data_IF_834684930069
#
_entry.id   IF_834684930069
#
_cell.length_a   1.000
_cell.length_b   1.000
_cell.length_c   1.000
_cell.angle_alpha   90.00
_cell.angle_beta   90.00
_cell.angle_gamma   90.00
#
_symmetry.space_group_name_H-M   'P 1'
#
loop_
_entity.id
_entity.type
_entity.pdbx_description
1 polymer ?
#
# COMPACT_ATOMS: atom_id res chain seq x y z
N UNK A 1 -11.67 -19.26 -10.44
CA UNK A 1 -12.17 -18.23 -11.54
C UNK A 1 -12.16 -17.11 -11.56
N UNK A 2 -12.72 -16.47 -10.02
CA UNK A 2 -12.68 -15.42 -9.59
C UNK A 2 -11.54 -14.04 -9.73
N UNK A 3 -10.55 -14.59 -9.41
CA UNK A 3 -9.34 -14.00 -10.07
C UNK A 3 -8.78 -13.76 -11.70
N UNK A 4 -9.50 -14.70 -12.10
CA UNK A 4 -9.12 -14.62 -14.22
C UNK A 4 -10.58 -13.78 -14.23
N UNK A 5 -11.88 -13.34 -13.78
CA UNK A 5 -13.10 -12.54 -14.14
C UNK A 5 -12.35 -11.04 -13.72
N UNK A 6 -11.99 -10.94 -12.20
CA UNK A 6 -11.24 -9.89 -12.08
C UNK A 6 -10.11 -9.42 -12.79
N UNK A 7 -9.69 -9.91 -12.99
CA UNK A 7 -8.42 -9.52 -14.28
C UNK A 7 -8.96 -9.30 -15.78
N UNK A 8 -10.10 -9.48 -16.48
CA UNK A 8 -11.14 -9.53 -17.33
C UNK A 8 -11.52 -7.72 -17.69
N UNK A 9 -11.82 -7.53 -16.25
CA UNK A 9 -12.33 -6.02 -15.45
C UNK A 9 -10.98 -5.50 -15.76
N UNK A 10 -10.50 -4.93 -16.41
CA UNK A 10 -10.09 -3.33 -16.65
C UNK A 10 -10.14 -2.55 -15.94
N UNK A 11 -9.71 -2.87 -14.53
CA UNK A 11 -9.59 -1.04 -13.71
C UNK A 11 -8.16 -1.64 -12.96
N UNK A 12 -7.90 -0.16 -12.61
CA UNK A 12 -6.39 0.11 -11.70
C UNK A 12 -6.60 -0.97 -10.23
N UNK A 13 -6.47 -2.51 -10.39
CA UNK A 13 -6.50 -2.71 -9.04
C UNK A 13 -5.38 -2.55 -8.20
N UNK A 14 -5.55 -2.09 -7.05
CA UNK A 14 -4.54 -1.61 -6.33
C UNK A 14 -5.37 -1.99 -5.10
N UNK A 15 -3.89 -1.72 -3.62
CA UNK A 15 -4.52 -1.86 -2.39
C UNK A 15 -3.80 -0.28 -1.93
N UNK A 16 -4.15 0.19 -1.06
CA UNK A 16 -3.98 1.63 -0.42
C UNK A 16 -4.21 1.41 0.73
N UNK A 17 -3.21 1.79 2.16
CA UNK A 17 -3.04 1.25 3.44
C UNK A 17 -2.71 2.50 3.67
N UNK A 18 -3.22 3.05 5.16
CA UNK A 18 -2.17 3.83 5.99
C UNK A 18 -1.56 2.52 7.03
N UNK A 19 -0.55 3.15 7.55
CA UNK A 19 0.12 2.55 8.50
C UNK A 19 1.00 3.24 9.21
N UNK A 20 2.00 2.67 10.36
CA UNK A 20 3.21 3.54 10.72
C UNK A 20 2.06 4.46 12.17
N UNK A 21 2.71 5.44 12.07
CA UNK A 21 2.25 6.36 13.54
C UNK A 21 0.88 6.82 13.58
N UNK A 22 0.06 7.35 12.94
CA UNK A 22 -1.45 7.16 12.58
C UNK A 22 -2.52 5.73 12.94
N UNK A 23 -1.52 4.64 12.12
CA UNK A 23 -2.09 4.09 12.64
C UNK A 23 -2.54 3.53 13.65
N UNK A 24 -1.24 3.68 14.24
CA UNK A 24 -1.04 3.23 15.68
C UNK A 24 -1.45 4.05 16.84
N UNK A 25 -1.89 5.25 16.36
CA UNK A 25 -2.47 6.19 17.03
C UNK A 25 -1.41 7.28 18.52
N UNK A 26 -0.10 6.76 17.58
CA UNK A 26 0.60 7.71 18.34
C UNK A 26 1.75 8.46 17.95
N UNK A 27 0.95 9.37 16.72
CA UNK A 27 1.37 10.40 15.55
C UNK A 27 1.16 11.26 16.62
N UNK A 28 2.45 12.69 16.23
CA UNK A 28 2.60 14.05 16.70
C UNK A 28 2.06 15.08 16.01
N UNK A 29 2.23 15.93 16.39
CA UNK A 29 2.10 17.07 14.54
C UNK A 29 2.67 17.80 13.81
N UNK A 30 4.03 16.53 13.80
CA UNK A 30 5.37 17.25 13.17
C UNK A 30 5.07 15.83 12.48
N UNK A 31 4.36 14.41 12.49
CA UNK A 31 4.50 13.30 11.92
C UNK A 31 3.81 12.98 10.17
N UNK A 32 4.39 12.59 9.81
CA UNK A 32 4.41 12.31 8.28
C UNK A 32 3.11 11.20 8.36
N UNK A 33 1.96 11.54 7.39
CA UNK A 33 1.04 10.47 7.17
C UNK A 33 1.49 9.24 5.75
N UNK A 34 2.48 8.04 6.75
CA UNK A 34 2.74 6.99 5.68
C UNK A 34 2.04 5.86 4.88
N UNK A 35 1.81 6.04 3.78
CA UNK A 35 1.06 5.24 3.03
C UNK A 35 1.69 4.25 2.27
N UNK A 36 0.93 2.93 2.07
CA UNK A 36 1.71 1.89 1.39
C UNK A 36 0.76 1.57 0.18
N UNK A 37 0.63 1.42 -0.98
CA UNK A 37 0.44 1.13 -2.23
C UNK A 37 0.85 -0.14 -2.65
N UNK A 38 0.20 -0.88 -3.20
CA UNK A 38 -0.12 -2.45 -3.64
C UNK A 38 -0.10 -2.56 -4.80
N UNK A 39 0.65 -2.60 -6.01
CA UNK A 39 0.26 -2.64 -7.23
C UNK A 39 0.83 -3.63 -7.61
N UNK A 40 0.06 -4.27 -8.96
CA UNK A 40 0.22 -5.25 -9.58
C UNK A 40 1.70 -5.22 -10.49
N UNK A 41 2.48 -6.69 -10.05
CA UNK A 41 3.58 -6.79 -10.83
C UNK A 41 3.90 -6.07 -11.98
N UNK A 42 5.07 -5.57 -12.27
CA UNK A 42 5.60 -4.37 -13.73
C UNK A 42 4.85 -3.12 -13.65
N UNK A 43 3.65 -2.89 -12.67
CA UNK A 43 3.55 -1.19 -12.79
C UNK A 43 3.93 -0.59 -11.69
N UNK A 44 4.78 -1.08 -11.31
CA UNK A 44 5.54 -0.30 -9.94
C UNK A 44 6.22 1.37 -10.56
N UNK A 45 6.55 1.50 -11.07
CA UNK A 45 7.52 3.26 -11.75
C UNK A 45 6.11 3.89 -12.22
N UNK A 46 5.56 3.24 -12.67
CA UNK A 46 3.72 4.01 -12.84
C UNK A 46 3.08 4.39 -12.02
N UNK A 47 2.89 3.62 -11.37
CA UNK A 47 2.07 4.11 -10.05
C UNK A 47 2.99 4.90 -9.09
N UNK A 48 4.21 4.46 -8.73
CA UNK A 48 5.05 5.14 -8.00
C UNK A 48 5.06 7.25 -8.36
N UNK A 49 5.19 7.14 -9.74
CA UNK A 49 5.25 8.30 -10.83
C UNK A 49 3.81 9.21 -10.69
N UNK A 50 2.51 8.21 -10.95
CA UNK A 50 1.02 8.92 -10.36
C UNK A 50 1.27 9.37 -8.73
N UNK A 51 1.39 8.28 -7.56
CA UNK A 51 0.94 8.78 -6.44
C UNK A 51 1.80 9.70 -5.85
N UNK A 52 3.05 9.53 -6.43
CA UNK A 52 4.15 11.18 -5.83
C UNK A 52 4.05 11.84 -6.52
N UNK A 53 3.18 11.85 -7.47
CA UNK A 53 2.61 13.25 -8.04
C UNK A 53 1.60 13.38 -7.15
N UNK A 54 0.49 12.92 -7.31
CA UNK A 54 -0.60 13.37 -6.33
C UNK A 54 -0.71 13.63 -4.69
N UNK A 55 0.83 12.95 -4.56
CA UNK A 55 1.01 13.62 -3.02
C UNK A 55 1.57 14.98 -2.57
N UNK A 56 2.18 15.16 -3.63
CA UNK A 56 3.60 16.45 -3.55
C UNK A 56 2.14 17.54 -3.97
N UNK A 57 0.81 17.22 -4.44
CA UNK A 57 -0.41 18.12 -4.83
C UNK A 57 -1.26 18.36 -3.18
N UNK A 58 -1.21 17.26 -2.07
CA UNK A 58 -1.86 17.39 -1.44
C UNK A 58 -1.27 18.68 -0.30
N UNK A 59 -2.11 19.28 0.81
CA UNK A 59 -1.51 19.84 1.92
C UNK A 59 -1.20 18.87 2.75
N UNK A 60 -0.87 17.46 2.86
CA UNK A 60 -0.68 16.92 4.20
C UNK A 60 1.25 16.28 3.43
N UNK A 61 1.67 16.25 4.75
CA UNK A 61 2.92 15.68 4.59
C UNK A 61 2.40 14.09 4.23
N UNK A 62 2.22 13.35 2.97
CA UNK A 62 2.21 12.28 3.11
C UNK A 62 3.85 11.77 2.14
N UNK A 63 3.98 10.43 2.98
CA UNK A 63 4.86 9.32 3.15
C UNK A 63 4.28 8.70 2.07
N UNK A 64 4.28 8.24 0.72
CA UNK A 64 3.90 6.76 -0.11
C UNK A 64 4.92 6.07 -0.19
N UNK A 65 5.04 4.90 -0.61
CA UNK A 65 5.68 3.52 -0.73
C UNK A 65 4.54 2.77 -1.54
N UNK A 66 5.25 2.48 -2.82
CA UNK A 66 5.05 1.94 -3.47
C UNK A 66 5.55 0.53 -3.58
N UNK A 67 5.15 -0.60 -3.86
CA UNK A 67 5.19 -1.45 -3.97
C UNK A 67 4.31 -3.05 -4.86
N UNK A 68 4.65 -4.19 -5.37
CA UNK A 68 4.02 -4.61 -6.29
C UNK A 68 2.99 -6.03 -5.18
N UNK A 69 2.74 -6.45 -5.44
CA UNK A 69 2.23 -7.80 -4.96
C UNK A 69 2.68 -8.63 -4.66
N UNK A 70 4.39 -8.98 -5.48
CA UNK A 70 5.18 -9.83 -5.21
C UNK A 70 5.94 -9.38 -3.71
N UNK A 71 6.56 -8.05 -4.23
CA UNK A 71 7.49 -7.87 -3.14
C UNK A 71 6.53 -7.17 -1.96
N UNK A 72 5.55 -6.87 -1.81
CA UNK A 72 4.64 -7.02 -0.66
C UNK A 72 4.57 -8.63 0.23
N UNK A 73 4.08 -9.46 -0.56
CA UNK A 73 4.61 -10.64 -0.21
C UNK A 73 5.68 -11.46 0.79
N UNK A 74 6.35 -10.70 -0.14
CA UNK A 74 7.94 -11.31 0.19
C UNK A 74 8.05 -10.38 1.63
N UNK A 75 7.91 -9.31 1.56
CA UNK A 75 8.18 -8.59 3.02
C UNK A 75 7.19 -9.06 3.89
N UNK A 76 6.27 -9.45 3.76
CA UNK A 76 5.16 -9.94 4.97
C UNK A 76 5.87 -11.22 5.31
N UNK A 77 6.17 -12.15 4.44
CA UNK A 77 7.10 -13.21 5.16
C UNK A 77 8.45 -13.71 5.32
N UNK A 78 8.68 -12.20 5.21
CA UNK A 78 10.18 -12.28 5.80
C UNK A 78 10.30 -12.26 7.16
N UNK A 79 11.77 -12.83 7.62
CA UNK A 79 11.70 -13.16 9.18
C UNK A 79 12.38 -11.81 9.62
N UNK A 80 12.74 -10.95 9.24
CA UNK A 80 13.66 -9.62 9.92
C UNK A 80 12.26 -8.48 9.33
N UNK A 81 12.65 -7.97 10.79
CA UNK A 81 11.53 -6.77 10.89
C UNK A 81 11.54 -6.13 9.66
N UNK A 82 10.71 -5.23 8.87
CA UNK A 82 10.30 -4.18 7.90
C UNK A 82 9.22 -3.84 7.79
N UNK A 83 9.28 -3.06 6.47
CA UNK A 83 7.94 -1.90 6.77
C UNK A 83 6.67 -2.85 5.82
N UNK A 84 6.80 -3.83 5.29
CA UNK A 84 5.67 -4.73 4.86
C UNK A 84 4.97 -5.53 6.36
N UNK A 85 6.30 -5.82 6.71
CA UNK A 85 5.49 -6.56 8.32
C UNK A 85 4.56 -5.46 9.41
N UNK A 86 5.30 -4.20 9.47
CA UNK A 86 4.92 -2.91 10.41
C UNK A 86 3.37 -2.78 9.42
N UNK A 87 3.26 -2.77 8.48
CA UNK A 87 1.92 -2.34 7.34
C UNK A 87 1.14 -3.51 7.06
N UNK A 88 1.16 -4.97 7.81
CA UNK A 88 0.19 -6.07 7.55
C UNK A 88 0.43 -5.94 9.15
N UNK A 89 0.99 -5.67 10.61
CA UNK A 89 0.66 -5.52 12.21
C UNK A 89 -0.59 -4.50 12.13
N UNK A 90 0.29 -3.36 11.73
CA UNK A 90 -0.61 -2.17 12.16
C UNK A 90 -1.35 -1.19 10.86
N UNK A 91 -2.44 -1.47 10.34
CA UNK A 91 -2.86 -0.93 8.98
C UNK A 91 -4.17 -0.38 9.36
N UNK A 92 -4.82 0.50 8.35
CA UNK A 92 -6.31 1.13 8.22
C UNK A 92 -6.26 0.84 6.82
N UNK A 93 -6.87 -0.10 6.04
CA UNK A 93 -7.12 -0.16 4.75
C UNK A 93 -8.11 0.54 4.19
N UNK A 94 -7.14 1.33 3.50
CA UNK A 94 -8.37 2.92 2.83
C UNK A 94 -9.06 2.60 1.07
N UNK A 95 -8.30 1.76 0.85
CA UNK A 95 -9.05 0.94 -0.61
C UNK A 95 -8.03 -0.52 -1.42
N UNK A 96 -9.12 -1.03 -1.42
CA UNK A 96 -8.65 -2.69 -2.22
C UNK A 96 -8.89 -3.39 -1.25
N UNK A 97 -9.98 -3.40 -0.17
CA UNK A 97 -10.01 -4.68 0.83
C UNK A 97 -10.22 -6.22 0.79
N UNK A 98 -10.60 -6.25 -0.52
CA UNK A 98 -10.69 -7.91 -1.18
C UNK A 98 -9.69 -8.34 -1.52
N UNK A 99 -8.53 -7.30 -2.74
CA UNK A 99 -7.55 -7.53 -2.86
C UNK A 99 -6.18 -7.67 -1.54
N UNK A 100 -6.10 -6.60 -0.57
CA UNK A 100 -5.67 -6.95 0.36
C UNK A 100 -5.75 -8.58 1.14
N UNK A 101 -7.13 -8.78 1.35
CA UNK A 101 -7.02 -10.25 2.29
C UNK A 101 -6.81 -11.04 0.99
N UNK A 102 -6.62 -11.53 -0.12
CA UNK A 102 -6.46 -12.36 -0.89
C UNK A 102 -4.47 -12.47 -0.92
N UNK A 103 -3.85 -11.38 -0.61
CA UNK A 103 -2.55 -11.04 -0.21
C UNK A 103 -2.47 -12.39 1.16
N UNK A 104 -2.88 -11.71 2.16
CA UNK A 104 -2.64 -11.67 3.43
C UNK A 104 -3.10 -13.24 3.68
#
# INVERSE_FOLDING_TARGET
>A
MLSNFKRAIKSKLYVLLLFGSYAKRTQTKSSDIDLMVICPDGLEDAFEKDINRAARSMPLPLHPLVFSESQFIEMANAKESNVGQEALKNNVILYGIEQYYELV
#
